data_IF_010094420387
#
_entry.id   IF_010094420387
#
_cell.length_a   1.000
_cell.length_b   1.000
_cell.length_c   1.000
_cell.angle_alpha   90.00
_cell.angle_beta   90.00
_cell.angle_gamma   90.00
#
_symmetry.space_group_name_H-M   'P 1'
#
loop_
_entity.id
_entity.type
_entity.pdbx_description
1 polymer ?
#
# COMPACT_ATOMS: atom_id res chain seq x y z
N UNK A 1 -1.35 13.38 16.15
CA UNK A 1 -2.55 12.54 15.50
C UNK A 1 -2.23 11.75 13.75
N UNK A 2 -1.11 13.05 12.95
CA UNK A 2 -0.56 12.75 11.68
C UNK A 2 -0.05 11.42 11.36
N UNK A 3 1.20 10.96 12.73
CA UNK A 3 2.26 10.00 12.28
C UNK A 3 1.35 8.62 12.38
N UNK A 4 0.27 8.46 13.49
CA UNK A 4 -0.32 7.16 13.70
C UNK A 4 -0.99 6.89 12.45
N UNK A 5 -2.13 7.81 11.37
CA UNK A 5 -2.50 7.81 9.95
C UNK A 5 -1.35 7.39 8.86
N UNK A 6 -0.34 7.53 9.21
CA UNK A 6 1.05 7.29 8.21
C UNK A 6 1.50 6.08 8.34
N UNK A 7 1.72 5.71 9.67
CA UNK A 7 1.63 4.08 10.28
C UNK A 7 0.33 3.14 9.70
N UNK A 8 -0.92 3.77 9.70
CA UNK A 8 -1.88 2.76 9.09
C UNK A 8 -1.64 2.44 7.88
N UNK A 9 -1.53 3.93 6.96
CA UNK A 9 -1.58 3.64 5.72
C UNK A 9 -0.42 2.94 5.18
N UNK A 10 0.81 2.86 6.12
CA UNK A 10 2.12 1.60 5.54
C UNK A 10 1.52 0.04 5.63
N UNK A 11 1.07 -0.19 6.98
CA UNK A 11 0.64 -1.24 7.06
C UNK A 11 -0.74 -1.63 6.23
N UNK A 12 -1.59 -0.69 5.51
CA UNK A 12 -2.44 -1.52 5.00
C UNK A 12 -2.04 -1.02 3.10
N UNK A 13 -1.10 -0.54 3.70
CA UNK A 13 -0.35 -0.22 1.83
C UNK A 13 0.43 -1.90 1.84
N UNK A 14 1.06 -2.25 2.60
CA UNK A 14 1.81 -3.70 2.76
C UNK A 14 1.18 -4.69 2.26
N UNK A 15 0.04 -4.88 2.92
CA UNK A 15 -0.99 -6.06 2.68
C UNK A 15 -1.48 -6.01 1.40
N UNK A 16 -2.42 -4.58 1.27
CA UNK A 16 -2.92 -4.58 -0.22
C UNK A 16 -1.79 -5.01 -1.60
N UNK A 17 -0.50 -4.96 -1.04
CA UNK A 17 0.71 -5.32 -1.96
C UNK A 17 0.52 -6.47 -2.09
N UNK A 18 1.01 -7.38 -1.24
CA UNK A 18 1.08 -8.77 -0.65
C UNK A 18 -0.16 -9.15 -1.33
N UNK A 19 -1.40 -9.01 -0.76
CA UNK A 19 -2.92 -9.59 -0.97
C UNK A 19 -3.29 -9.84 -2.98
N UNK A 20 -2.82 -8.12 -3.20
CA UNK A 20 -3.37 -8.17 -5.00
C UNK A 20 -1.97 -8.72 -5.72
N UNK A 21 -1.27 -8.86 -5.10
CA UNK A 21 0.83 -9.79 -5.62
C UNK A 21 0.39 -11.49 -5.84
N UNK A 22 -0.45 -11.92 -4.72
CA UNK A 22 -0.22 -12.72 -4.23
C UNK A 22 -2.03 -13.61 -5.25
N UNK A 23 -2.59 -13.37 -5.52
CA UNK A 23 -3.84 -12.99 -6.39
C UNK A 23 -3.82 -13.30 -7.82
N UNK A 24 -3.16 -11.72 -8.11
CA UNK A 24 -2.50 -12.37 -9.69
C UNK A 24 -1.40 -12.91 -10.39
N UNK A 25 -0.61 -13.72 -9.47
CA UNK A 25 -0.19 -14.63 -9.24
C UNK A 25 -1.05 -16.09 -9.69
N UNK A 26 -2.16 -15.76 -8.91
CA UNK A 26 -3.05 -17.25 -8.31
C UNK A 26 -3.99 -17.10 -10.01
N UNK A 27 -4.55 -16.08 -10.30
CA UNK A 27 -4.66 -15.98 -11.75
C UNK A 27 -3.76 -16.13 -12.77
N UNK A 28 -3.10 -15.55 -12.61
CA UNK A 28 -1.95 -16.02 -13.85
C UNK A 28 -1.59 -17.13 -14.19
N UNK A 29 -1.11 -17.89 -12.86
CA UNK A 29 -0.91 -19.96 -13.47
C UNK A 29 -2.58 -20.50 -13.74
N UNK A 30 -3.64 -19.86 -13.61
CA UNK A 30 -4.87 -20.45 -13.50
C UNK A 30 -5.43 -21.16 -12.44
N UNK A 31 -4.77 -20.61 -11.07
CA UNK A 31 -4.83 -22.18 -10.20
C UNK A 31 -6.34 -22.18 -10.41
N UNK A 32 -6.48 -23.53 -9.83
CA UNK A 32 -8.45 -24.26 -10.29
C UNK A 32 -9.41 -23.92 -9.34
N UNK A 33 -9.41 -22.90 -8.20
CA UNK A 33 -10.33 -22.55 -7.76
C UNK A 33 -10.94 -21.19 -8.32
N UNK A 34 -9.89 -20.04 -8.87
CA UNK A 34 -10.53 -19.21 -9.64
C UNK A 34 -10.62 -19.50 -11.19
N UNK A 35 -10.05 -20.29 -11.76
CA UNK A 35 -10.07 -20.67 -13.29
C UNK A 35 -11.68 -20.90 -13.41
N UNK A 36 -12.11 -21.93 -12.31
CA UNK A 36 -13.43 -21.84 -12.63
C UNK A 36 -14.47 -20.74 -12.46
N UNK A 37 -14.26 -20.16 -11.36
CA UNK A 37 -15.24 -18.45 -11.21
C UNK A 37 -14.67 -18.04 -12.79
N UNK A 38 -13.86 -17.40 -13.06
CA UNK A 38 -13.30 -17.34 -14.16
C UNK A 38 -14.19 -18.12 -15.98
N UNK A 39 -14.54 -18.98 -16.03
CA UNK A 39 -15.35 -19.76 -16.79
C UNK A 39 -16.83 -19.53 -16.64
N UNK A 40 -17.31 -19.27 -15.56
CA UNK A 40 -19.00 -18.99 -15.34
C UNK A 40 -19.21 -17.23 -15.18
N UNK A 41 -18.16 -16.50 -15.19
CA UNK A 41 -18.33 -15.14 -15.35
C UNK A 41 -18.06 -14.44 -16.34
N UNK A 42 -17.65 -15.18 -17.62
CA UNK A 42 -17.16 -14.40 -18.56
C UNK A 42 -15.75 -14.09 -18.93
N UNK A 43 -14.78 -13.84 -17.46
CA UNK A 43 -14.49 -12.48 -17.08
C UNK A 43 -12.83 -13.52 -17.18
N UNK A 44 -11.67 -13.68 -18.42
CA UNK A 44 -10.70 -13.86 -18.68
C UNK A 44 -9.47 -13.70 -17.10
N UNK A 45 -8.81 -14.71 -17.14
CA UNK A 45 -8.31 -15.07 -15.87
C UNK A 45 -6.62 -14.08 -15.94
N UNK A 46 -6.19 -13.85 -17.38
CA UNK A 46 -5.30 -13.29 -17.38
C UNK A 46 -5.87 -11.61 -17.03
N UNK A 47 -6.52 -10.96 -17.56
CA UNK A 47 -7.13 -9.51 -17.35
C UNK A 47 -7.22 -9.31 -16.08
N UNK A 48 -7.07 -10.58 -15.03
CA UNK A 48 -8.00 -10.37 -13.63
C UNK A 48 -6.48 -10.00 -13.21
N UNK A 49 -5.48 -10.97 -13.84
CA UNK A 49 -4.10 -11.08 -13.02
C UNK A 49 -3.53 -9.50 -13.41
N UNK A 50 -3.42 -9.04 -14.62
CA UNK A 50 -3.19 -7.64 -15.02
C UNK A 50 -3.89 -6.57 -14.01
N UNK A 51 -4.71 -6.61 -13.88
CA UNK A 51 -5.81 -5.32 -12.49
C UNK A 51 -5.19 -5.70 -11.49
N UNK A 52 -4.79 -6.85 -10.74
CA UNK A 52 -4.12 -7.14 -9.67
C UNK A 52 -2.81 -6.57 -9.54
N UNK A 53 -1.88 -6.89 -10.83
CA UNK A 53 -0.85 -5.92 -10.25
C UNK A 53 -0.94 -4.51 -10.94
N UNK A 54 -1.67 -4.09 -11.69
CA UNK A 54 -2.10 -2.48 -11.67
C UNK A 54 -2.53 -2.02 -10.04
N UNK A 55 -3.40 -2.92 -9.54
CA UNK A 55 -3.95 -2.30 -7.80
C UNK A 55 -2.74 -2.38 -7.28
N UNK A 56 -1.44 -3.46 -7.68
CA UNK A 56 -0.35 -3.72 -6.25
C UNK A 56 0.64 -2.15 -6.89
N UNK A 57 0.89 -2.15 -7.80
CA UNK A 57 1.37 -0.39 -8.48
C UNK A 57 0.94 0.54 -7.33
N UNK A 58 -0.81 0.47 -7.79
CA UNK A 58 -1.16 1.83 -7.07
C UNK A 58 -0.63 1.81 -5.64
N UNK A 59 -1.20 0.75 -5.05
CA UNK A 59 -0.80 0.50 -3.33
C UNK A 59 0.84 0.19 -3.02
N UNK A 60 1.97 0.41 -4.40
CA UNK A 60 3.15 0.91 -3.91
C UNK A 60 3.45 2.75 -3.72
N UNK A 61 2.79 3.48 -4.40
CA UNK A 61 2.92 4.54 -4.37
C UNK A 61 1.71 5.13 -3.03
N UNK A 62 0.93 4.50 -2.67
CA UNK A 62 0.43 5.01 -1.34
C UNK A 62 1.79 4.61 -0.10
N UNK A 63 2.04 3.68 0.05
CA UNK A 63 3.44 3.04 0.51
C UNK A 63 4.11 4.55 0.50
N UNK A 64 4.79 4.78 -0.70
CA UNK A 64 5.54 5.71 -0.55
C UNK A 64 5.58 6.79 -0.13
N UNK A 65 4.16 7.60 -0.63
CA UNK A 65 3.46 8.62 -0.04
C UNK A 65 3.49 8.40 2.07
N UNK A 66 3.23 7.59 2.11
CA UNK A 66 2.91 6.82 3.43
C UNK A 66 4.29 7.03 4.45
N UNK A 67 5.09 6.56 3.59
CA UNK A 67 6.73 6.79 3.95
C UNK A 67 7.24 8.04 4.24
N UNK A 68 7.12 8.57 3.21
CA UNK A 68 7.47 10.15 2.73
C UNK A 68 6.74 11.30 4.17
N UNK A 69 5.36 11.01 4.58
CA UNK A 69 5.08 11.48 5.72
C UNK A 69 5.22 11.47 6.90
N UNK A 70 5.54 9.69 7.40
CA UNK A 70 6.73 9.45 8.28
C UNK A 70 7.57 10.38 8.45
N UNK A 71 8.49 9.76 7.53
CA UNK A 71 9.75 10.95 7.52
C UNK A 71 10.06 12.03 7.73
N UNK A 72 8.94 12.65 7.02
CA UNK A 72 8.49 14.45 7.85
C UNK A 72 8.00 14.53 9.14
N UNK A 73 6.93 14.04 9.24
CA UNK A 73 7.34 13.86 10.53
C UNK A 73 7.94 13.77 12.06
N UNK A 74 9.00 12.78 11.72
CA UNK A 74 10.48 12.24 12.33
C UNK A 74 11.24 13.47 12.35
N UNK A 75 11.62 14.26 10.79
CA UNK A 75 12.34 15.21 11.06
C UNK A 75 11.98 16.72 11.08
N UNK A 76 10.69 16.99 10.80
CA UNK A 76 10.10 18.00 11.74
C UNK A 76 9.79 18.53 12.91
N UNK A 77 9.97 16.88 13.87
CA UNK A 77 9.63 17.03 15.25
C UNK A 77 11.23 17.74 15.75
N UNK A 78 12.28 17.95 15.40
CA UNK A 78 13.67 18.08 16.12
C UNK A 78 13.57 20.06 15.93
N UNK A 79 12.80 20.63 15.37
CA UNK A 79 12.56 21.96 15.05
C UNK A 79 11.91 22.53 16.23
N UNK A 80 10.17 22.22 16.43
CA UNK A 80 9.84 22.38 17.60
C UNK A 80 10.20 22.40 18.75
N UNK A 81 11.17 21.76 19.32
CA UNK A 81 11.97 21.72 20.15
C UNK A 81 12.98 22.74 20.55
N UNK A 82 13.81 22.74 19.45
CA UNK A 82 14.81 23.94 19.28
C UNK A 82 14.05 25.31 19.38
N UNK A 83 12.83 25.64 18.94
CA UNK A 83 12.43 26.56 19.06
C UNK A 83 11.72 27.27 20.13
N UNK A 84 11.13 25.95 21.05
CA UNK A 84 10.58 26.46 22.85
C UNK A 84 11.38 26.58 23.49
N UNK A 85 12.95 26.20 22.97
CA UNK A 85 14.04 26.04 24.36
C UNK A 85 14.67 27.68 24.17
N UNK A 86 14.57 28.52 23.09
CA UNK A 86 14.90 30.10 22.98
C UNK A 86 13.60 30.57 23.38
N UNK A 87 12.39 30.42 23.20
CA UNK A 87 11.60 31.23 23.82
C UNK A 87 11.31 31.33 25.57
N UNK A 88 12.22 30.49 26.02
CA UNK A 88 11.75 29.92 27.42
C UNK A 88 13.47 31.24 28.19
N UNK A 89 14.18 31.44 27.26
CA UNK A 89 15.27 32.37 27.83
C UNK A 89 15.12 33.63 27.20
#
# INVERSE_FOLDING_TARGET
MGEAYAIFGLFFSIIGIIHLTFFGLMFDHNAISFALVSSESGWDAFEKAKICYSGAIIYTFILILSLLALLYFKYTRPSDSIVREFELV
#
